data_IF_592685803155
#
_entry.id   IF_592685803155
#
_cell.length_a   1.000
_cell.length_b   1.000
_cell.length_c   1.000
_cell.angle_alpha   90.00
_cell.angle_beta   90.00
_cell.angle_gamma   90.00
#
_symmetry.space_group_name_H-M   'P 1'
#
loop_
_entity.id
_entity.type
_entity.pdbx_description
1 polymer ?
#
# COMPACT_ATOMS: atom_id res chain seq x y z
N UNK A 1 -9.30 -11.99 16.49
CA UNK A 1 -9.25 -10.93 15.42
C UNK A 1 -7.96 -10.54 16.34
N UNK A 2 -7.13 -9.75 15.32
CA UNK A 2 -5.82 -9.38 15.78
C UNK A 2 -5.88 -7.72 16.23
N UNK A 3 -6.31 -7.78 17.68
CA UNK A 3 -6.52 -6.33 17.96
C UNK A 3 -7.98 -5.40 17.84
N UNK A 4 -8.28 -4.51 18.70
CA UNK A 4 -9.33 -3.53 18.14
C UNK A 4 -8.93 -2.39 17.27
N UNK A 5 -9.40 -1.93 16.37
CA UNK A 5 -8.78 -0.78 15.61
C UNK A 5 -9.99 0.44 15.54
N UNK A 6 -9.57 1.56 15.44
CA UNK A 6 -10.47 2.54 16.07
C UNK A 6 -11.16 3.38 17.36
N UNK A 7 -10.22 2.63 17.88
CA UNK A 7 -10.57 3.04 19.59
C UNK A 7 -9.20 3.23 20.24
N UNK A 8 -9.45 4.00 20.69
CA UNK A 8 -7.64 4.70 21.70
C UNK A 8 -6.95 3.18 22.43
N UNK A 9 -5.93 2.95 22.35
CA UNK A 9 -4.97 3.89 21.51
C UNK A 9 -4.57 3.41 20.27
N UNK A 10 -5.51 2.70 19.54
CA UNK A 10 -5.34 2.22 17.55
C UNK A 10 -6.03 3.02 17.04
N UNK A 11 -6.77 3.97 16.85
CA UNK A 11 -7.42 5.21 16.34
C UNK A 11 -7.47 4.44 14.69
N UNK A 12 -8.28 4.76 13.40
CA UNK A 12 -7.53 4.18 12.09
C UNK A 12 -7.03 5.26 11.37
N UNK A 13 -6.36 6.28 11.74
CA UNK A 13 -5.52 7.37 11.06
C UNK A 13 -4.04 7.49 11.79
N UNK A 14 -3.87 6.41 12.23
CA UNK A 14 -2.21 5.97 12.62
C UNK A 14 -2.14 4.61 12.08
N UNK A 15 -2.94 4.27 10.70
CA UNK A 15 -2.41 3.00 9.97
C UNK A 15 -2.42 3.43 8.79
N UNK A 16 -1.74 2.86 7.93
CA UNK A 16 -1.29 2.92 6.39
C UNK A 16 -1.43 1.62 5.57
N UNK A 17 -2.13 1.54 4.63
CA UNK A 17 -1.78 0.63 3.70
C UNK A 17 -0.89 0.90 2.40
N UNK A 18 -0.06 0.47 2.36
CA UNK A 18 0.86 1.16 1.03
C UNK A 18 0.81 0.22 0.17
N UNK A 19 0.47 -0.30 -1.07
CA UNK A 19 0.25 -1.53 -2.11
C UNK A 19 1.23 -1.14 -3.43
N UNK A 20 1.64 -2.20 -4.12
CA UNK A 20 2.02 -2.20 -5.46
C UNK A 20 1.20 -2.68 -6.27
N UNK A 21 -0.29 -3.42 -5.73
CA UNK A 21 -0.90 -4.15 -6.36
C UNK A 21 -1.89 -3.29 -7.03
N UNK A 22 -2.79 -3.63 -8.24
CA UNK A 22 -3.81 -2.99 -8.57
C UNK A 22 -5.24 -3.91 -8.17
N UNK A 23 -5.25 -5.00 -8.16
CA UNK A 23 -6.24 -5.46 -7.51
C UNK A 23 -7.43 -4.62 -5.87
N UNK A 24 -8.46 -5.42 -5.73
CA UNK A 24 -9.10 -4.53 -4.67
C UNK A 24 -9.24 -5.22 -3.55
N UNK A 25 -8.41 -6.24 -3.33
CA UNK A 25 -8.33 -6.99 -2.11
C UNK A 25 -8.27 -6.41 -0.85
N UNK A 26 -7.20 -5.35 -0.84
CA UNK A 26 -7.68 -5.05 0.59
C UNK A 26 -8.73 -4.10 0.90
N UNK A 27 -9.26 -3.43 -0.37
CA UNK A 27 -10.77 -2.40 -0.30
C UNK A 27 -11.51 -3.34 0.23
N UNK A 28 -11.97 -4.56 -0.47
CA UNK A 28 -12.74 -5.38 -0.05
C UNK A 28 -13.17 -6.08 1.88
N UNK A 29 -11.88 -6.43 2.17
CA UNK A 29 -11.23 -6.55 3.12
C UNK A 29 -11.62 -5.40 4.08
N UNK A 30 -11.48 -4.16 4.03
CA UNK A 30 -11.51 -2.94 4.80
C UNK A 30 -13.15 -2.75 4.79
N UNK A 31 -13.65 -3.01 3.50
CA UNK A 31 -15.36 -2.22 3.20
C UNK A 31 -15.75 -3.64 4.17
N UNK A 32 -15.87 -5.14 3.80
CA UNK A 32 -15.85 -6.39 4.64
C UNK A 32 -16.03 -6.13 6.51
N UNK A 33 -15.13 -5.60 6.84
CA UNK A 33 -14.63 -5.11 7.91
C UNK A 33 -15.26 -3.76 8.70
N UNK A 34 -16.34 -3.38 8.34
CA UNK A 34 -16.42 -1.55 8.19
C UNK A 34 -15.52 -0.85 8.63
N UNK A 35 -14.37 -1.01 8.32
CA UNK A 35 -13.44 -0.11 8.82
C UNK A 35 -13.02 0.97 7.39
N UNK A 36 -13.48 2.12 7.93
CA UNK A 36 -13.43 3.43 6.77
C UNK A 36 -11.94 3.20 6.56
N UNK A 37 -12.04 3.72 4.72
CA UNK A 37 -10.55 3.80 4.50
C UNK A 37 -10.94 5.11 3.06
N UNK A 38 -9.29 5.82 2.88
CA UNK A 38 -9.36 6.69 1.84
C UNK A 38 -8.22 6.23 1.01
N UNK A 39 -9.00 6.46 -0.64
CA UNK A 39 -7.17 6.32 -0.88
C UNK A 39 -6.38 7.97 -0.89
N UNK A 40 -5.88 8.35 0.16
CA UNK A 40 -4.88 9.28 0.47
C UNK A 40 -4.09 9.63 -0.85
N UNK A 41 -3.91 10.91 -0.83
CA UNK A 41 -2.85 11.59 -1.97
C UNK A 41 -3.68 11.60 -3.08
N UNK A 42 -4.92 11.21 -3.18
CA UNK A 42 -5.60 11.83 -4.08
C UNK A 42 -7.11 12.67 -3.95
N UNK A 43 -7.50 12.34 -2.76
CA UNK A 43 -8.43 13.41 -2.19
C UNK A 43 -8.15 14.98 -2.19
N UNK A 44 -9.15 15.80 -2.67
CA UNK A 44 -9.32 17.30 -2.89
C UNK A 44 -8.29 17.82 -4.39
N UNK A 45 -7.77 16.68 -5.09
CA UNK A 45 -7.36 16.54 -6.07
C UNK A 45 -8.47 17.23 -7.13
N UNK A 46 -8.72 18.60 -7.88
CA UNK A 46 -9.40 18.71 -9.19
C UNK A 46 -9.32 17.36 -10.04
N UNK A 47 -8.58 16.94 -10.16
CA UNK A 47 -8.29 16.12 -11.30
C UNK A 47 -9.18 14.61 -11.39
N UNK A 48 -9.47 14.50 -9.80
CA UNK A 48 -10.08 13.11 -9.37
C UNK A 48 -11.75 13.50 -9.14
N UNK A 49 -12.51 12.92 -9.41
CA UNK A 49 -13.82 12.58 -8.74
C UNK A 49 -14.12 11.54 -8.61
N UNK A 50 -15.24 10.89 -7.75
CA UNK A 50 -15.57 9.62 -7.11
C UNK A 50 -16.76 9.66 -8.42
N UNK A 51 -16.92 8.27 -8.55
CA UNK A 51 -18.29 7.91 -9.53
C UNK A 51 -19.46 7.75 -8.34
N UNK A 52 -20.52 8.13 -9.19
CA UNK A 52 -21.89 7.34 -8.36
C UNK A 52 -22.00 5.99 -7.22
N UNK A 53 -20.92 4.96 -8.00
CA UNK A 53 -20.95 4.13 -7.43
C UNK A 53 -20.12 4.07 -5.83
N UNK A 54 -19.30 4.79 -6.34
CA UNK A 54 -18.04 5.00 -5.22
C UNK A 54 -18.61 6.08 -3.69
N UNK A 55 -19.83 6.22 -3.99
CA UNK A 55 -20.55 7.07 -2.53
C UNK A 55 -19.85 7.16 -1.36
N UNK A 56 -19.88 6.09 -0.90
CA UNK A 56 -19.19 5.69 0.88
C UNK A 56 -18.37 6.07 0.64
N UNK A 57 -17.17 5.85 -0.38
CA UNK A 57 -16.10 6.56 -0.29
C UNK A 57 -15.44 7.83 -0.51
N UNK A 58 -16.37 8.07 -1.21
CA UNK A 58 -16.21 10.01 -1.29
C UNK A 58 -16.47 10.12 0.47
N UNK A 59 -17.69 9.60 0.83
CA UNK A 59 -17.81 10.23 2.41
C UNK A 59 -16.62 10.30 3.26
N UNK A 60 -15.91 8.80 2.99
CA UNK A 60 -14.47 8.55 4.20
C UNK A 60 -13.65 9.20 3.94
N UNK A 61 -13.61 9.73 2.61
CA UNK A 61 -12.40 10.60 2.34
C UNK A 61 -12.34 11.98 3.38
N UNK A 62 -13.52 12.69 3.60
CA UNK A 62 -13.47 14.07 4.61
C UNK A 62 -13.67 13.32 5.79
N UNK A 63 -13.42 12.03 6.52
CA UNK A 63 -13.67 11.81 7.56
C UNK A 63 -11.76 11.74 8.76
N UNK A 64 -11.67 12.56 9.71
CA UNK A 64 -10.64 12.57 10.41
C UNK A 64 -10.03 11.53 10.58
N UNK A 65 -10.61 10.41 10.81
CA UNK A 65 -10.36 9.01 11.61
C UNK A 65 -10.29 7.74 10.85
N UNK A 66 -9.59 7.81 9.89
CA UNK A 66 -9.57 6.53 8.52
C UNK A 66 -8.51 6.23 8.42
N UNK A 67 -8.25 4.90 7.94
CA UNK A 67 -7.59 4.29 7.12
C UNK A 67 -7.16 4.99 6.16
N UNK A 68 -5.41 5.08 5.86
CA UNK A 68 -4.80 5.90 4.78
C UNK A 68 -4.51 4.79 3.40
N UNK A 69 -4.88 4.45 2.59
CA UNK A 69 -4.84 3.33 1.38
C UNK A 69 -4.05 4.61 0.11
N UNK A 70 -2.71 3.99 0.06
CA UNK A 70 -2.28 4.10 -0.84
C UNK A 70 -1.50 3.29 -2.07
N UNK A 71 -2.26 3.59 -2.97
CA UNK A 71 -1.71 2.53 -4.63
C UNK A 71 -0.87 3.04 -5.52
N UNK A 72 0.48 2.51 -5.42
CA UNK A 72 1.91 3.25 -5.38
C UNK A 72 1.80 3.38 -7.02
N UNK A 73 0.82 2.04 -8.09
CA UNK A 73 0.95 1.70 -9.57
C UNK A 73 -0.56 1.73 -10.17
N UNK A 74 -1.62 2.84 -8.92
CA UNK A 74 -3.25 2.58 -9.52
C UNK A 74 -3.79 1.78 -9.15
N UNK A 75 -5.33 0.95 -9.61
CA UNK A 75 -6.08 0.25 -8.94
C UNK A 75 -6.90 0.04 -10.07
N UNK A 76 -7.37 -0.99 -10.13
CA UNK A 76 -8.58 -1.58 -11.61
C UNK A 76 -9.78 -0.84 -11.28
N UNK A 77 -9.74 -0.05 -9.93
CA UNK A 77 -11.41 0.86 -10.44
C UNK A 77 -11.01 2.12 -10.18
N UNK A 78 -10.17 2.16 -11.16
CA UNK A 78 -9.79 4.54 -11.42
C UNK A 78 -9.53 3.92 -13.03
N UNK A 79 -10.64 5.42 -13.35
CA UNK A 79 -10.45 5.38 -14.96
C UNK A 79 -9.46 6.55 -14.81
N UNK A 80 -8.44 6.69 -15.63
CA UNK A 80 -8.14 7.94 -16.72
C UNK A 80 -8.97 7.92 -18.19
N UNK A 81 -9.46 9.49 -18.34
CA UNK A 81 -10.37 10.09 -18.98
C UNK A 81 -9.06 10.89 -20.10
N UNK A 82 -9.26 10.25 -21.11
CA UNK A 82 -8.35 10.94 -22.67
C UNK A 82 -8.31 12.06 -23.28
N UNK A 83 -9.90 12.66 -22.76
CA UNK A 83 -10.44 13.79 -22.86
C UNK A 83 -10.62 14.64 -21.73
N UNK A 84 -10.92 16.27 -21.57
CA UNK A 84 -10.70 17.26 -20.48
C UNK A 84 -12.07 16.85 -19.45
N UNK A 85 -12.16 15.67 -19.15
CA UNK A 85 -12.94 15.20 -17.79
C UNK A 85 -11.98 14.59 -16.99
N UNK A 86 -12.51 14.82 -15.18
CA UNK A 86 -11.86 14.53 -14.02
C UNK A 86 -11.66 12.73 -14.04
N UNK A 87 -10.41 12.42 -13.97
CA UNK A 87 -10.71 10.95 -13.81
C UNK A 87 -11.82 10.55 -12.65
N UNK A 88 -11.59 9.11 -12.56
CA UNK A 88 -13.04 8.62 -12.09
C UNK A 88 -12.45 7.52 -10.98
N UNK A 89 -13.13 7.12 -9.79
CA UNK A 89 -12.87 6.38 -8.65
C UNK A 89 -13.99 5.61 -8.76
N UNK A 90 -13.90 4.30 -9.58
CA UNK A 90 -15.63 3.26 -8.98
C UNK A 90 -15.35 2.58 -7.73
N UNK A 91 -16.37 2.22 -7.43
CA UNK A 91 -16.36 1.10 -6.17
C UNK A 91 -15.88 -0.12 -6.50
N UNK A 92 -15.83 -0.55 -7.68
CA UNK A 92 -15.28 -1.99 -7.65
C UNK A 92 -14.95 -1.57 -9.73
N UNK A 93 -14.30 -2.76 -9.59
CA UNK A 93 -13.47 -2.97 -11.16
C UNK A 93 -14.40 -3.01 -12.60
N UNK A 94 -15.61 -3.90 -11.92
CA UNK A 94 -16.76 -4.48 -12.62
C UNK A 94 -17.71 -3.00 -13.28
N UNK A 95 -17.70 -1.79 -12.21
CA UNK A 95 -18.26 -0.44 -12.35
C UNK A 95 -17.63 -0.06 -13.54
N UNK A 96 -16.39 -0.23 -13.68
CA UNK A 96 -15.45 0.59 -14.67
C UNK A 96 -15.68 0.40 -15.85
N UNK A 97 -16.65 1.48 -17.12
CA UNK A 97 -17.15 1.59 -18.50
C UNK A 97 -15.72 0.87 -18.95
N UNK A 98 -14.88 -0.23 -19.31
CA UNK A 98 -14.08 -0.60 -20.24
C UNK A 98 -14.64 -0.71 -21.24
N UNK A 99 -14.47 0.45 -22.27
CA UNK A 99 -15.17 0.99 -23.66
C UNK A 99 -14.01 0.07 -24.69
N UNK A 100 -14.37 -1.31 -24.62
CA UNK A 100 -13.68 -1.36 -25.77
C UNK A 100 -13.36 -0.58 -27.43
N UNK A 101 -11.61 -0.97 -27.53
CA UNK A 101 -11.26 -0.24 -28.79
C UNK A 101 -12.29 0.14 -29.77
N UNK A 102 -12.85 0.83 -29.54
CA UNK A 102 -13.65 2.24 -30.79
C UNK A 102 -12.60 3.29 -30.76
N UNK A 103 -12.62 3.63 -32.08
CA UNK A 103 -12.48 5.71 -32.21
C UNK A 103 -12.81 5.90 -31.71
N UNK A 104 -12.89 6.73 -30.46
CA UNK A 104 -13.52 7.74 -29.74
C UNK A 104 -14.42 7.33 -28.44
N UNK A 105 -14.08 6.46 -28.07
CA UNK A 105 -13.67 5.14 -26.67
C UNK A 105 -12.67 6.17 -25.59
N UNK A 106 -13.31 7.12 -24.84
CA UNK A 106 -12.27 7.87 -24.05
C UNK A 106 -11.71 7.05 -22.39
N UNK A 107 -12.44 6.13 -21.87
CA UNK A 107 -12.00 5.77 -20.91
C UNK A 107 -11.04 4.84 -21.06
N UNK A 108 -9.53 4.93 -20.23
CA UNK A 108 -8.88 3.88 -19.91
C UNK A 108 -8.74 3.16 -18.47
N UNK A 109 -8.23 2.01 -17.88
CA UNK A 109 -8.24 1.96 -16.81
C UNK A 109 -6.31 2.75 -16.39
N UNK A 110 -6.62 3.38 -15.28
CA UNK A 110 -5.48 3.87 -14.64
C UNK A 110 -4.32 3.04 -14.13
N UNK A 111 -3.94 1.95 -14.74
CA UNK A 111 -2.98 1.17 -14.71
C UNK A 111 -1.69 1.72 -15.00
N UNK A 112 -0.53 2.63 -13.67
CA UNK A 112 0.71 2.92 -14.15
C UNK A 112 1.49 1.55 -14.15
N UNK A 113 1.60 0.80 -15.09
CA UNK A 113 2.65 -0.44 -15.31
C UNK A 113 3.95 -0.22 -14.35
N UNK A 114 4.30 -1.16 -14.21
CA UNK A 114 5.30 -1.19 -13.33
C UNK A 114 6.99 -0.76 -13.65
N UNK A 115 6.78 0.61 -14.86
CA UNK A 115 7.64 1.07 -15.46
C UNK A 115 8.09 2.63 -15.11
N UNK A 116 9.00 3.16 -14.98
CA UNK A 116 8.70 4.70 -14.51
C UNK A 116 8.44 5.45 -16.34
N UNK A 117 8.71 4.54 -17.34
CA UNK A 117 8.43 5.23 -18.27
C UNK A 117 6.57 4.74 -19.27
N UNK A 118 5.97 5.78 -18.43
CA UNK A 118 4.98 6.56 -19.59
C UNK A 118 3.81 7.02 -19.10
N UNK A 119 4.01 8.71 -19.09
CA UNK A 119 3.36 9.43 -18.36
C UNK A 119 3.12 9.78 -16.75
N UNK A 120 3.59 9.05 -16.28
CA UNK A 120 3.69 9.19 -14.23
C UNK A 120 4.59 10.51 -14.28
N UNK A 121 5.18 11.04 -14.75
CA UNK A 121 6.12 11.80 -14.60
C UNK A 121 6.10 13.60 -15.47
N UNK A 122 4.65 13.29 -15.85
CA UNK A 122 3.27 14.65 -16.63
C UNK A 122 3.31 15.18 -15.01
N UNK A 123 3.69 16.81 -14.53
CA UNK A 123 3.02 17.83 -13.89
C UNK A 123 1.46 17.64 -13.38
N UNK A 124 1.00 17.28 -12.37
CA UNK A 124 -0.34 16.47 -12.27
C UNK A 124 -0.61 15.23 -12.42
N UNK A 125 0.13 14.55 -12.51
CA UNK A 125 0.03 12.90 -12.67
C UNK A 125 -0.51 12.45 -11.20
N UNK A 126 -1.89 12.04 -11.08
CA UNK A 126 -2.53 11.67 -9.40
C UNK A 126 -1.78 10.78 -8.43
N UNK A 127 -0.80 10.04 -9.20
CA UNK A 127 -0.03 9.30 -8.27
C UNK A 127 1.32 9.61 -7.81
N UNK A 128 1.46 11.27 -8.52
CA UNK A 128 2.51 11.77 -7.61
C UNK A 128 1.94 12.16 -6.23
N UNK A 129 0.82 12.84 -5.66
CA UNK A 129 0.25 12.77 -4.79
C UNK A 129 0.36 12.00 -3.93
N UNK A 130 -0.02 10.82 -4.26
CA UNK A 130 -0.03 9.09 -3.72
C UNK A 130 1.18 8.43 -3.32
N UNK A 131 2.44 9.12 -3.83
CA UNK A 131 4.17 9.05 -3.64
C UNK A 131 4.83 9.44 -2.51
N UNK A 132 4.05 11.10 -2.89
CA UNK A 132 4.40 11.97 -1.70
C UNK A 132 3.77 11.36 -0.44
N UNK A 133 2.98 11.33 -0.11
CA UNK A 133 2.11 10.87 0.65
C UNK A 133 2.38 9.64 1.41
N UNK A 134 3.22 8.99 0.51
CA UNK A 134 3.25 7.47 1.01
C UNK A 134 4.70 7.76 1.62
N UNK A 135 5.97 8.98 1.32
CA UNK A 135 6.73 9.35 1.95
C UNK A 135 6.69 9.41 3.02
N UNK A 136 5.90 10.64 3.03
CA UNK A 136 5.52 10.95 4.45
C UNK A 136 5.26 10.24 5.49
N UNK A 137 4.24 8.69 5.26
CA UNK A 137 3.77 8.45 5.81
C UNK A 137 5.00 7.09 6.53
N UNK A 138 5.74 6.96 5.39
CA UNK A 138 7.10 6.57 6.71
C UNK A 138 8.03 7.05 6.95
N UNK A 139 7.94 8.56 7.17
CA UNK A 139 9.29 9.26 8.03
C UNK A 139 8.83 9.44 9.29
N UNK A 140 7.14 9.14 9.48
CA UNK A 140 6.64 8.80 10.94
C UNK A 140 6.49 7.42 11.21
N UNK A 141 6.46 6.59 10.57
CA UNK A 141 5.84 4.89 10.84
C UNK A 141 6.91 4.80 12.04
N UNK A 142 6.48 4.49 13.14
CA UNK A 142 7.02 3.78 14.54
C UNK A 142 7.21 2.18 13.42
N UNK A 143 6.41 1.42 13.09
CA UNK A 143 6.29 0.00 12.28
C UNK A 143 6.06 -0.18 11.09
N UNK A 144 7.31 -1.02 10.39
CA UNK A 144 6.57 -1.19 8.95
C UNK A 144 6.81 -2.64 8.54
N UNK A 145 5.42 -3.28 7.90
CA UNK A 145 5.14 -5.18 7.78
C UNK A 145 5.33 -4.60 6.76
N UNK A 146 6.19 -5.73 5.88
CA UNK A 146 6.20 -5.96 4.35
C UNK A 146 5.82 -7.58 4.40
N UNK A 147 4.55 -7.66 3.68
CA UNK A 147 4.31 -9.01 3.28
C UNK A 147 4.02 -9.65 2.18
N UNK A 148 4.77 -10.46 1.77
CA UNK A 148 4.48 -11.07 0.38
C UNK A 148 5.47 -10.54 -0.67
N UNK A 149 6.36 -9.70 0.16
CA UNK A 149 7.09 -8.62 -1.24
C UNK A 149 8.60 -9.04 -1.26
N UNK A 150 9.18 -9.47 -2.28
CA UNK A 150 10.15 -10.22 -2.65
C UNK A 150 11.43 -9.07 -3.03
N UNK A 151 11.43 -8.04 -2.75
CA UNK A 151 12.29 -6.71 -3.19
C UNK A 151 12.71 -7.24 -4.90
N UNK A 152 11.95 -7.58 -5.56
CA UNK A 152 12.83 -7.73 -7.04
C UNK A 152 13.93 -6.84 -7.03
N UNK A 153 14.92 -7.21 -7.70
CA UNK A 153 16.10 -6.45 -8.80
C UNK A 153 16.06 -4.98 -9.15
N UNK A 154 14.90 -4.93 -9.79
CA UNK A 154 14.49 -3.90 -11.20
C UNK A 154 13.39 -3.21 -10.41
N UNK A 155 13.10 -3.17 -9.58
CA UNK A 155 11.84 -2.24 -8.54
C UNK A 155 12.98 -0.97 -7.39
N UNK A 156 13.01 -0.04 -8.51
CA UNK A 156 13.88 0.80 -8.10
C UNK A 156 13.05 1.92 -7.58
N UNK A 157 12.23 1.62 -7.60
CA UNK A 157 10.43 2.32 -7.03
C UNK A 157 10.63 2.31 -5.42
N UNK A 158 10.64 0.99 -5.07
CA UNK A 158 10.63 0.26 -3.88
C UNK A 158 11.94 0.75 -3.13
N UNK A 159 12.73 1.21 -3.66
CA UNK A 159 14.49 0.98 -2.97
C UNK A 159 14.59 2.89 -2.99
N UNK A 160 13.51 3.93 -3.75
CA UNK A 160 13.81 4.86 -3.70
C UNK A 160 12.24 5.54 -2.26
N UNK A 161 11.27 4.55 -2.62
CA UNK A 161 10.44 5.07 -1.49
C UNK A 161 11.10 4.56 -0.39
N UNK A 162 11.81 3.20 0.22
CA UNK A 162 12.39 3.17 1.89
C UNK A 162 13.30 4.38 1.74
N UNK A 163 14.27 4.75 0.91
CA UNK A 163 15.38 5.65 1.40
C UNK A 163 14.83 6.82 1.42
N UNK A 164 13.72 7.53 0.62
CA UNK A 164 13.37 8.79 1.30
C UNK A 164 12.35 8.66 2.02
N UNK A 165 11.61 7.55 2.50
CA UNK A 165 10.45 7.59 3.59
C UNK A 165 11.53 7.10 4.60
N UNK A 166 12.45 7.03 4.66
CA UNK A 166 13.61 6.52 5.82
C UNK A 166 14.83 7.44 6.22
N UNK A 167 15.26 8.27 5.68
CA UNK A 167 16.42 8.71 5.97
C UNK A 167 16.48 9.76 6.79
N UNK A 168 15.13 10.10 7.52
CA UNK A 168 14.83 10.98 8.72
C UNK A 168 13.60 10.51 9.85
N UNK A 169 13.61 9.24 9.38
CA UNK A 169 12.72 8.55 10.44
C UNK A 169 13.29 7.83 11.64
N UNK A 170 13.28 9.24 12.41
CA UNK A 170 14.07 8.59 14.09
C UNK A 170 13.16 8.39 14.92
N UNK A 171 11.49 7.51 14.64
CA UNK A 171 10.62 7.14 15.18
C UNK A 171 10.49 5.36 14.89
N UNK A 172 10.81 4.78 13.74
CA UNK A 172 11.28 3.73 13.32
C UNK A 172 11.89 2.72 14.70
N UNK A 173 11.07 1.86 14.75
CA UNK A 173 11.49 1.05 16.42
C UNK A 173 11.23 -0.38 15.55
N UNK A 174 10.65 -0.88 14.32
CA UNK A 174 10.61 -2.26 14.01
C UNK A 174 10.41 -2.14 12.39
N UNK A 175 10.98 -3.26 11.73
CA UNK A 175 10.49 -3.34 10.19
C UNK A 175 10.68 -4.77 10.35
N UNK A 176 9.44 -5.32 9.92
CA UNK A 176 8.91 -7.13 9.68
C UNK A 176 8.74 -7.42 8.27
N UNK A 177 9.82 -8.22 7.47
CA UNK A 177 9.77 -9.21 6.40
C UNK A 177 8.56 -10.13 6.09
N UNK A 178 7.48 -10.72 5.73
CA UNK A 178 6.53 -11.79 5.80
C UNK A 178 6.61 -12.13 4.62
N UNK A 179 7.51 -13.16 4.47
CA UNK A 179 7.92 -13.89 2.86
C UNK A 179 7.95 -15.80 3.02
N UNK A 180 7.24 -16.73 2.74
CA UNK A 180 7.63 -18.01 2.76
C UNK A 180 9.11 -18.29 1.93
N UNK A 181 9.92 -17.25 0.95
CA UNK A 181 11.23 -17.39 0.90
C UNK A 181 11.98 -17.24 1.92
N UNK A 182 11.86 -17.23 3.16
CA UNK A 182 12.78 -17.05 4.17
C UNK A 182 13.22 -18.36 4.70
N UNK A 183 12.20 -19.73 4.30
CA UNK A 183 12.35 -20.83 5.33
C UNK A 183 13.89 -20.89 5.14
N UNK A 184 14.37 -21.93 5.66
CA UNK A 184 15.45 -22.55 5.82
C UNK A 184 15.91 -23.53 4.74
N UNK A 185 16.59 -23.74 4.25
CA UNK A 185 17.20 -24.73 3.07
C UNK A 185 16.00 -24.32 1.59
N UNK A 186 15.70 -23.16 1.34
CA UNK A 186 14.78 -22.27 0.30
C UNK A 186 15.75 -22.16 -0.56
N UNK A 187 15.67 -22.36 -2.05
CA UNK A 187 16.66 -22.11 -2.83
C UNK A 187 16.54 -20.88 -3.52
N UNK A 188 15.25 -20.18 -2.84
CA UNK A 188 15.59 -18.04 -2.89
C UNK A 188 16.14 -17.62 -1.62
N UNK A 189 16.44 -18.12 -0.45
CA UNK A 189 16.28 -17.30 1.02
C UNK A 189 17.66 -16.75 0.58
N UNK A 190 18.82 -16.93 0.41
CA UNK A 190 19.99 -15.92 0.99
C UNK A 190 20.11 -14.96 -0.94
N UNK A 191 19.34 -15.02 -2.04
CA UNK A 191 18.42 -14.25 -2.79
C UNK A 191 17.97 -13.16 -2.51
N UNK A 192 16.78 -13.65 -1.76
CA UNK A 192 16.23 -12.53 -0.88
C UNK A 192 16.81 -11.83 -0.16
N UNK A 193 17.31 -12.32 0.98
CA UNK A 193 17.99 -12.01 2.40
C UNK A 193 19.01 -10.80 1.63
N UNK A 194 19.69 -11.28 0.03
CA UNK A 194 20.44 -9.74 0.14
C UNK A 194 20.24 -8.49 -0.72
N UNK A 195 19.15 -9.06 -1.39
CA UNK A 195 18.03 -7.87 -1.60
C UNK A 195 17.78 -7.15 -0.40
N UNK A 196 17.58 -7.32 0.66
CA UNK A 196 16.77 -6.84 1.94
C UNK A 196 18.09 -6.32 2.44
N UNK A 197 19.46 -7.06 2.44
CA UNK A 197 20.31 -6.53 3.13
C UNK A 197 21.20 -5.23 1.80
N UNK A 198 20.99 -5.21 0.82
CA UNK A 198 21.28 -3.86 -0.26
C UNK A 198 20.43 -2.84 0.03
N UNK A 199 19.11 -2.92 0.87
CA UNK A 199 18.41 -1.50 1.44
C UNK A 199 18.66 -1.67 2.63
N UNK A 200 18.37 -2.48 3.45
CA UNK A 200 18.67 -2.31 5.12
C UNK A 200 20.03 -2.62 5.60
N UNK A 201 20.35 -1.99 6.20
CA UNK A 201 21.71 -1.93 7.16
C UNK A 201 21.73 -3.82 8.01
N UNK A 202 22.90 -5.05 7.64
CA UNK A 202 22.62 -5.74 8.37
C UNK A 202 22.68 -5.77 9.92
N UNK A 203 23.05 -4.08 10.73
CA UNK A 203 23.02 -4.05 11.99
C UNK A 203 21.40 -4.01 12.21
N UNK A 204 20.37 -3.67 11.66
CA UNK A 204 19.45 -3.91 11.84
C UNK A 204 18.40 -5.00 12.33
N UNK A 205 19.40 -6.07 11.75
CA UNK A 205 19.14 -7.38 11.67
C UNK A 205 19.26 -7.86 12.93
N UNK A 206 20.50 -7.58 13.38
CA UNK A 206 21.22 -7.92 14.39
C UNK A 206 20.67 -7.56 16.15
N UNK A 207 20.40 -5.87 15.81
CA UNK A 207 19.71 -5.00 17.03
C UNK A 207 17.68 -5.94 17.42
N UNK A 208 17.63 -6.78 16.04
CA UNK A 208 16.36 -6.85 16.15
C UNK A 208 15.22 -6.25 16.18
N UNK A 209 15.57 -5.20 14.93
CA UNK A 209 15.11 -4.09 15.08
C UNK A 209 14.29 -4.66 13.29
N UNK A 210 15.45 -5.75 12.75
CA UNK A 210 14.51 -5.79 11.28
C UNK A 210 14.64 -7.10 11.24
N UNK A 211 13.25 -7.90 11.32
CA UNK A 211 12.93 -9.17 11.46
C UNK A 211 12.36 -9.40 9.84
N UNK A 212 12.94 -11.01 9.80
CA UNK A 212 12.52 -11.93 8.76
C UNK A 212 11.74 -12.78 9.53
N UNK A 213 10.42 -13.10 8.66
CA UNK A 213 9.68 -13.94 8.74
C UNK A 213 9.37 -15.11 8.13
N UNK A 214 9.73 -16.32 8.24
CA UNK A 214 9.24 -17.27 6.71
C UNK A 214 8.01 -17.78 7.11
N UNK A 215 7.38 -16.89 6.78
CA UNK A 215 5.30 -16.95 6.70
C UNK A 215 4.91 -17.12 5.52
N UNK A 216 3.68 -17.61 5.30
CA UNK A 216 2.95 -17.16 4.20
C UNK A 216 2.66 -16.21 4.49
N UNK A 217 1.33 -15.13 3.60
CA UNK A 217 0.60 -14.64 4.42
C UNK A 217 -0.51 -15.18 5.10
N UNK A 218 -1.43 -16.00 4.91
CA UNK A 218 -2.21 -16.82 5.42
C UNK A 218 -1.52 -17.43 6.91
N UNK A 219 -0.72 -17.79 6.75
CA UNK A 219 -0.20 -18.21 7.99
C UNK A 219 0.33 -17.29 9.24
N UNK A 220 0.86 -16.06 8.42
CA UNK A 220 0.84 -14.67 9.32
C UNK A 220 -0.33 -14.13 9.52
N UNK A 221 -1.34 -14.13 8.86
CA UNK A 221 -2.94 -13.53 9.41
C UNK A 221 -3.61 -14.02 10.06
N UNK A 222 -3.38 -15.47 10.18
CA UNK A 222 -4.90 -16.94 10.50
C UNK A 222 -3.95 -17.23 11.36
N UNK A 223 -3.02 -17.23 11.95
CA UNK A 223 -1.96 -18.37 13.09
C UNK A 223 -2.41 -17.45 14.51
N UNK A 224 -2.74 -17.98 15.55
CA UNK A 224 -3.06 -17.96 16.69
C UNK A 224 -1.49 -17.63 17.43
N UNK A 225 -0.58 -17.17 17.28
CA UNK A 225 0.54 -16.77 17.91
C UNK A 225 1.33 -15.30 17.66
N UNK A 226 -0.06 -14.50 16.45
CA UNK A 226 0.64 -13.49 16.05
C UNK A 226 1.32 -12.73 16.95
N UNK A 227 0.66 -12.80 18.07
CA UNK A 227 1.52 -11.63 19.51
C UNK A 227 2.37 -12.29 19.92
N UNK A 228 2.88 -13.27 19.51
CA UNK A 228 4.40 -14.05 19.76
C UNK A 228 5.21 -13.74 18.81
N UNK A 229 4.71 -13.75 17.41
CA UNK A 229 5.46 -13.14 16.24
C UNK A 229 6.25 -11.54 16.15
N UNK A 230 5.11 -11.19 16.59
CA UNK A 230 5.15 -9.66 16.31
C UNK A 230 5.71 -8.93 18.29
N UNK A 231 6.06 -9.54 19.05
CA UNK A 231 6.15 -9.09 20.29
C UNK A 231 5.24 -8.59 21.10
N UNK A 232 4.34 -8.55 20.72
CA UNK A 232 3.14 -7.58 21.15
C UNK A 232 1.58 -7.78 21.72
N UNK A 233 1.33 -8.01 22.58
CA UNK A 233 -0.41 -8.24 23.36
C UNK A 233 -0.77 -7.06 22.62
N UNK A 234 -1.60 -7.17 21.92
CA UNK A 234 -2.87 -6.45 21.29
C UNK A 234 -3.82 -6.17 22.37
N UNK A 235 -4.25 -5.25 22.68
CA UNK A 235 -5.28 -4.64 23.84
C UNK A 235 -6.85 -5.68 23.18
N UNK A 236 -7.35 -6.32 23.57
CA UNK A 236 -8.46 -7.04 23.31
C UNK A 236 -9.56 -5.90 23.86
#
# INVERSE_FOLDING_TARGET
MVGVWGEDPTPFKNNTFITFNYDLLVEEALQKWEIPFRYDGLHKTPMVKYHQSAKELEKNANLEDVVSLLKLHGSLNWSLDLLPTPNQIFNDFKDVPIRSYQPGGAQELLLAPPVWDKGTARIGHPLSGIWSRAIRKLQTATRIIAVGYSLPLADAHFRYLMAAGLQHNISLREIVFVNPGFREGGPDKEALEARIFSVFRRDLHQKGILKLLPHTAHEFFYQQNIEEILGRRYPF
#
